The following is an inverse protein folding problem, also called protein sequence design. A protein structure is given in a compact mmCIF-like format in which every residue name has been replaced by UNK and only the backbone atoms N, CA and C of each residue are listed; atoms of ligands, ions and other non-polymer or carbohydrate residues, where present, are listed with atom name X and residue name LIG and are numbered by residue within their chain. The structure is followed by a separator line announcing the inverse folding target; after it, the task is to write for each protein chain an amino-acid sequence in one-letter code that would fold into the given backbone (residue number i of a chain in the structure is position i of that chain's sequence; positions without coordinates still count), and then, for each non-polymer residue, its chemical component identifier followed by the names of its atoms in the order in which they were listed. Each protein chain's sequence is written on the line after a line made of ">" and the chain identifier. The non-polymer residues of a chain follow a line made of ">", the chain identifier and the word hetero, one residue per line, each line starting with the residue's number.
data_IF_203367097764
#
_entry.id   IF_203367097764
#
_cell.length_a   1.000
_cell.length_b   1.000
_cell.length_c   1.000
_cell.angle_alpha   90.00
_cell.angle_beta   90.00
_cell.angle_gamma   90.00
#
_symmetry.space_group_name_H-M   'P 1'
#
loop_
_entity.id
_entity.type
_entity.pdbx_description
1 polymer ?
#
# COMPACT_ATOMS: atom_id res chain seq x y z
N UNK A 1 0.32 9.04 -1.47
CA UNK A 1 2.16 9.86 -0.89
C UNK A 1 2.76 8.83 -1.97
N UNK A 2 3.60 8.72 -2.54
CA UNK A 2 4.10 7.97 -3.57
C UNK A 2 5.36 7.74 -4.07
N UNK A 3 5.72 6.50 -5.10
CA UNK A 3 7.35 5.80 -4.99
C UNK A 3 7.49 5.51 -6.11
N UNK A 4 9.09 5.72 -6.73
CA UNK A 4 9.42 4.96 -7.79
C UNK A 4 9.38 3.74 -8.12
N UNK A 5 9.13 2.90 -8.74
CA UNK A 5 9.18 1.58 -9.62
C UNK A 5 10.78 1.44 -9.55
N UNK A 6 11.36 0.25 -8.95
CA UNK A 6 12.73 -0.07 -9.04
C UNK A 6 13.56 0.38 -10.23
N UNK A 7 13.28 0.43 -11.14
CA UNK A 7 13.79 0.99 -12.52
C UNK A 7 13.60 2.48 -12.76
N UNK A 8 13.28 2.74 -11.87
CA UNK A 8 12.72 4.81 -12.47
C UNK A 8 12.17 4.81 -13.04
N UNK A 9 11.55 4.03 -13.95
CA UNK A 9 10.63 4.27 -15.21
C UNK A 9 9.19 5.08 -14.76
N UNK A 10 8.84 4.39 -13.69
CA UNK A 10 7.03 5.14 -13.40
C UNK A 10 7.64 5.37 -12.48
N UNK A 11 6.55 6.66 -11.58
CA UNK A 11 6.50 7.19 -10.56
C UNK A 11 4.94 6.76 -10.45
N UNK A 12 4.63 5.98 -8.70
CA UNK A 12 3.22 5.53 -8.80
C UNK A 12 2.98 6.52 -7.65
N UNK A 13 1.61 6.93 -7.46
CA UNK A 13 0.98 7.80 -6.28
C UNK A 13 -0.15 6.89 -6.03
N UNK A 14 -0.28 7.25 -4.66
CA UNK A 14 -1.79 6.68 -3.81
C UNK A 14 -1.91 7.87 -3.45
N UNK A 15 -3.74 8.44 -3.79
CA UNK A 15 -4.41 9.01 -3.16
C UNK A 15 -5.13 8.19 -2.13
N UNK A 16 -5.29 8.60 -0.85
CA UNK A 16 -5.64 8.21 0.09
C UNK A 16 -6.83 8.35 0.40
N UNK A 17 -7.67 9.99 -0.59
CA UNK A 17 -9.08 9.96 -0.14
C UNK A 17 -9.05 10.74 1.51
N UNK A 18 -8.29 11.34 1.59
CA UNK A 18 -7.91 12.24 3.14
C UNK A 18 -7.53 13.72 2.21
N UNK A 19 -8.75 14.86 2.70
CA UNK A 19 -8.37 16.25 2.55
C UNK A 19 -9.85 16.72 3.33
N UNK A 20 -9.44 18.62 3.68
CA UNK A 20 -11.04 19.41 3.79
C UNK A 20 -11.89 19.47 2.53
N UNK A 21 -11.44 19.26 1.66
CA UNK A 21 -12.02 18.89 -0.01
C UNK A 21 -12.47 17.00 0.15
N UNK A 22 -12.08 16.53 0.79
CA UNK A 22 -12.99 14.95 0.59
C UNK A 22 -14.26 14.80 1.68
N UNK A 23 -15.35 14.21 1.12
CA UNK A 23 -16.42 13.97 2.09
C UNK A 23 -15.85 13.26 3.60
N UNK A 24 -16.09 14.18 4.29
CA UNK A 24 -16.33 13.38 6.13
C UNK A 24 -14.60 13.95 6.75
N UNK A 25 -13.90 14.43 5.41
CA UNK A 25 -12.51 15.17 6.33
C UNK A 25 -11.36 13.59 6.25
N UNK A 26 -11.89 12.40 6.57
CA UNK A 26 -11.65 11.00 6.32
C UNK A 26 -12.52 10.29 5.37
N UNK A 27 -12.64 10.83 4.12
CA UNK A 27 -13.87 9.58 3.78
C UNK A 27 -13.11 7.80 3.60
N UNK A 28 -13.99 7.39 4.35
CA UNK A 28 -13.10 5.70 3.45
C UNK A 28 -13.92 5.84 2.43
N UNK A 29 -13.21 5.80 1.40
CA UNK A 29 -13.66 5.74 -0.33
C UNK A 29 -12.69 4.99 -0.79
N UNK A 30 -12.88 4.68 -2.23
CA UNK A 30 -11.97 3.59 -2.85
C UNK A 30 -10.79 4.64 -3.00
N UNK A 31 -9.76 4.35 -2.95
CA UNK A 31 -7.94 5.51 -2.98
C UNK A 31 -7.82 4.85 -4.85
N UNK A 32 -7.17 6.06 -5.06
CA UNK A 32 -6.60 6.33 -6.49
C UNK A 32 -4.66 5.67 -6.40
N UNK A 33 -5.01 4.91 -7.77
CA UNK A 33 -3.80 4.74 -8.26
C UNK A 33 -3.10 5.34 -9.62
N UNK A 34 -2.27 6.59 -9.34
CA UNK A 34 -2.12 6.70 -10.38
C UNK A 34 -0.27 6.44 -11.09
N UNK A 35 -0.39 5.95 -12.04
CA UNK A 35 1.09 5.68 -12.68
C UNK A 35 1.53 6.55 -13.49
N UNK A 36 2.50 7.05 -13.40
CA UNK A 36 2.95 8.77 -14.26
C UNK A 36 4.27 7.83 -15.00
N UNK A 37 4.34 7.74 -15.90
CA UNK A 37 5.68 7.59 -16.89
C UNK A 37 6.96 8.96 -16.87
N UNK A 38 7.45 8.62 -16.51
CA UNK A 38 8.51 9.95 -16.55
C UNK A 38 9.17 10.17 -17.92
N UNK A 39 9.75 11.07 -17.76
CA UNK A 39 10.70 11.40 -19.49
C UNK A 39 11.88 10.66 -19.23
N UNK A 40 12.47 10.33 -20.28
CA UNK A 40 14.20 9.71 -19.72
C UNK A 40 14.95 11.12 -19.93
N UNK A 41 15.86 11.02 -19.03
CA UNK A 41 16.58 12.18 -18.60
C UNK A 41 17.17 12.34 -19.50
N UNK A 42 17.37 13.90 -19.61
CA UNK A 42 18.21 14.91 -20.56
C UNK A 42 17.01 15.16 -21.37
N UNK A 43 15.78 14.58 -21.83
CA UNK A 43 15.17 15.23 -22.76
C UNK A 43 14.58 16.25 -22.26
N UNK A 44 14.75 17.35 -23.69
CA UNK A 44 13.85 19.03 -23.34
C UNK A 44 12.73 19.51 -24.20
N UNK A 45 12.52 20.36 -23.87
CA UNK A 45 11.26 20.97 -24.83
C UNK A 45 9.78 19.62 -24.82
N UNK A 46 9.47 19.91 -26.15
CA UNK A 46 8.28 18.59 -25.54
C UNK A 46 8.79 17.12 -25.88
N UNK A 47 9.68 16.76 -25.75
CA UNK A 47 9.92 15.37 -25.25
C UNK A 47 10.42 14.94 -23.90
N UNK A 48 10.50 16.22 -23.43
CA UNK A 48 10.58 16.30 -21.76
C UNK A 48 9.12 15.57 -21.18
N UNK A 49 8.35 15.50 -21.59
CA UNK A 49 6.80 15.27 -21.56
C UNK A 49 6.49 13.77 -20.47
N UNK A 50 6.31 13.83 -19.21
CA UNK A 50 5.85 13.22 -18.46
C UNK A 50 4.15 12.66 -18.67
N UNK A 51 3.58 11.47 -18.88
CA UNK A 51 2.18 10.83 -19.05
C UNK A 51 1.66 10.08 -17.91
N UNK A 52 0.27 10.29 -18.05
CA UNK A 52 -0.03 8.98 -17.15
C UNK A 52 -0.71 8.26 -17.89
N UNK A 53 -0.20 6.84 -18.75
CA UNK A 53 0.09 5.70 -18.91
C UNK A 53 -1.42 5.01 -17.99
N UNK A 54 -1.69 5.15 -17.01
CA UNK A 54 -2.66 4.45 -16.88
C UNK A 54 -2.91 5.14 -14.99
N UNK A 55 -4.46 5.08 -15.00
CA UNK A 55 -4.88 5.22 -13.40
C UNK A 55 -5.82 3.78 -12.95
N UNK A 56 -5.89 3.09 -11.51
CA UNK A 56 -6.60 1.97 -11.37
C UNK A 56 -7.04 2.66 -10.02
N UNK A 57 -8.48 1.49 -9.48
CA UNK A 57 -8.75 1.97 -8.40
C UNK A 57 -7.91 1.45 -7.59
N UNK A 58 -7.38 2.12 -6.42
CA UNK A 58 -6.33 1.58 -4.93
C UNK A 58 -7.77 0.80 -4.54
N UNK A 59 -7.83 0.21 -3.25
CA UNK A 59 -8.28 -0.48 -2.16
C UNK A 59 -8.80 0.64 -0.79
N UNK A 60 -9.93 0.82 -0.05
CA UNK A 60 -10.35 1.85 0.63
C UNK A 60 -9.20 2.37 1.40
N UNK A 61 -9.20 3.71 0.95
CA UNK A 61 -8.24 4.11 1.84
C UNK A 61 -6.56 4.29 1.65
N UNK A 62 -6.34 3.91 0.60
CA UNK A 62 -5.03 3.09 0.38
C UNK A 62 -4.03 4.05 0.50
N UNK A 63 -3.12 3.94 1.31
CA UNK A 63 -2.39 5.28 1.97
C UNK A 63 -0.83 4.56 1.21
N UNK A 64 -0.19 3.47 1.76
CA UNK A 64 1.02 3.50 1.49
C UNK A 64 1.36 2.38 0.51
N UNK A 65 2.32 2.53 -0.05
CA UNK A 65 2.45 1.59 -1.57
C UNK A 65 4.25 1.06 -1.46
N UNK A 66 4.16 0.10 -1.75
CA UNK A 66 5.60 -0.57 -1.52
C UNK A 66 5.65 -1.99 -2.64
N UNK A 67 6.95 -1.51 -3.46
CA UNK A 67 7.41 -2.49 -4.69
C UNK A 67 7.88 -3.34 -4.37
N UNK A 68 7.73 -5.04 -4.80
CA UNK A 68 9.04 -5.84 -4.66
C UNK A 68 10.07 -5.45 -5.14
N UNK A 69 11.00 -6.06 -4.71
CA UNK A 69 12.48 -5.60 -5.32
C UNK A 69 12.46 -5.63 -7.01
N UNK A 70 12.09 -6.39 -7.43
CA UNK A 70 11.71 -7.02 -8.81
C UNK A 70 11.01 -6.11 -9.55
N UNK A 71 10.64 -5.10 -8.88
CA UNK A 71 9.39 -4.26 -9.50
C UNK A 71 8.10 -5.02 -10.42
N UNK A 72 8.13 -6.00 -10.22
CA UNK A 72 6.90 -6.72 -10.87
C UNK A 72 5.58 -6.74 -9.98
N UNK A 73 5.78 -6.27 -8.82
CA UNK A 73 4.80 -6.63 -7.76
C UNK A 73 4.19 -5.00 -6.55
N UNK A 74 2.92 -4.60 -7.17
CA UNK A 74 2.89 -3.35 -5.72
C UNK A 74 1.96 -4.03 -4.95
N UNK A 75 2.25 -3.60 -3.72
CA UNK A 75 0.97 -3.69 -2.45
C UNK A 75 0.53 -2.05 -1.91
N UNK A 76 -1.13 -2.11 -1.68
CA UNK A 76 -1.19 -0.74 -0.76
C UNK A 76 -1.38 -1.68 0.58
N UNK A 77 -1.16 -0.80 1.38
CA UNK A 77 -2.37 -0.61 2.88
C UNK A 77 -3.16 -0.03 2.40
N UNK A 78 -4.20 -0.20 3.16
CA UNK A 78 -5.29 0.59 2.79
C UNK A 78 -6.18 0.13 4.42
N UNK A 79 -6.35 1.59 4.53
CA UNK A 79 -6.61 1.79 5.86
C UNK A 79 -8.29 1.54 6.46
N UNK A 80 -8.95 1.66 5.40
CA UNK A 80 -10.40 1.30 5.44
C UNK A 80 -11.04 2.32 6.64
N UNK A 81 -12.27 2.10 7.44
CA UNK A 81 -12.67 2.42 8.66
C UNK A 81 -12.29 2.13 9.78
N UNK A 82 -10.86 1.62 9.96
CA UNK A 82 -10.45 1.30 11.20
C UNK A 82 -9.79 2.17 11.99
N UNK A 83 -9.27 3.39 11.49
CA UNK A 83 -9.29 4.43 12.45
C UNK A 83 -10.45 5.44 13.11
N UNK A 84 -11.27 5.00 12.39
CA UNK A 84 -12.67 5.41 13.01
C UNK A 84 -12.89 5.50 14.32
N UNK A 85 -13.81 6.68 14.76
CA UNK A 85 -14.41 6.50 16.26
C UNK A 85 -14.84 5.68 16.17
N UNK A 86 -15.63 5.38 17.73
CA UNK A 86 -16.52 3.99 18.04
C UNK A 86 -17.86 4.10 17.46
N UNK A 87 -18.72 3.62 17.21
CA UNK A 87 -20.09 3.95 16.57
C UNK A 87 -19.90 4.63 15.32
N UNK A 88 -18.98 5.17 14.99
CA UNK A 88 -19.17 5.64 13.69
C UNK A 88 -19.39 4.75 12.63
N UNK A 89 -20.44 5.28 11.33
CA UNK A 89 -21.02 4.15 10.45
C UNK A 89 -19.71 3.82 8.88
N UNK A 90 -18.55 4.60 9.23
CA UNK A 90 -17.53 4.68 8.20
C UNK A 90 -16.33 3.60 8.99
N UNK A 91 -16.91 3.03 10.11
CA UNK A 91 -16.33 2.36 11.26
C UNK A 91 -16.27 0.77 10.05
N UNK A 92 -14.97 0.13 9.78
CA UNK A 92 -14.56 -1.09 9.69
C UNK A 92 -13.98 -1.87 10.67
N UNK A 93 -14.13 -3.41 10.76
CA UNK A 93 -13.54 -4.20 11.68
C UNK A 93 -12.06 -4.10 10.90
N UNK A 94 -11.46 -4.60 9.84
CA UNK A 94 -10.58 -4.77 9.30
C UNK A 94 -9.76 -4.10 8.30
N UNK A 95 -8.58 -3.82 8.29
CA UNK A 95 -7.75 -2.63 7.52
C UNK A 95 -7.65 -4.31 6.27
N UNK A 96 -6.99 -3.59 5.32
CA UNK A 96 -6.64 -4.48 4.43
C UNK A 96 -5.31 -4.02 3.30
N UNK A 97 -4.68 -5.21 2.66
CA UNK A 97 -3.49 -5.18 1.64
C UNK A 97 -3.77 -5.55 0.20
N UNK A 98 -3.73 -4.25 -0.40
CA UNK A 98 -4.32 -4.89 -2.11
C UNK A 98 -2.98 -5.35 -3.04
N UNK A 99 -2.85 -6.48 -3.70
CA UNK A 99 -2.04 -6.84 -4.85
C UNK A 99 -2.03 -6.28 -6.11
N UNK A 100 -1.05 -6.13 -6.68
CA UNK A 100 -1.16 -5.20 -8.37
C UNK A 100 -0.23 -6.05 -8.75
N UNK A 101 -0.16 -6.19 -9.88
CA UNK A 101 0.70 -6.36 -11.28
C UNK A 101 1.24 -5.35 -12.03
N UNK A 102 2.58 -4.69 -11.85
CA UNK A 102 3.06 -3.61 -12.68
C UNK A 102 3.58 -4.11 -14.01
N UNK A 103 3.12 -3.74 -15.43
CA UNK A 103 3.66 -4.10 -16.77
C UNK A 103 4.43 -3.16 -17.11
N UNK A 104 5.77 -3.78 -16.88
CA UNK A 104 7.50 -2.63 -17.24
C UNK A 104 7.62 -2.24 -18.31
N UNK A 105 6.38 -2.31 -19.00
CA UNK A 105 6.15 -1.74 -20.96
C UNK A 105 5.27 -0.75 -20.59
N UNK A 106 4.49 -1.06 -20.09
CA UNK A 106 2.93 0.19 -20.49
C UNK A 106 2.68 0.60 -19.25
N UNK A 107 2.98 0.45 -18.04
CA UNK A 107 2.67 0.94 -16.80
C UNK A 107 1.56 0.67 -16.24
N UNK A 108 0.47 -0.67 -16.52
CA UNK A 108 -0.58 -0.70 -16.39
C UNK A 108 -0.63 -1.16 -15.27
N UNK A 109 -1.48 -1.03 -14.45
CA UNK A 109 -1.52 -2.05 -13.06
C UNK A 109 -2.90 -2.81 -13.44
N UNK A 110 -2.48 -4.23 -12.82
CA UNK A 110 -2.99 -5.22 -13.04
C UNK A 110 -4.03 -5.44 -11.41
N UNK A 111 -5.05 -5.63 -10.87
CA UNK A 111 -5.49 -5.94 -9.67
C UNK A 111 -5.47 -7.67 -9.77
N UNK A 112 -4.87 -7.87 -8.32
CA UNK A 112 -4.71 -9.67 -8.35
C UNK A 112 -5.72 -10.17 -6.96
N UNK A 113 -5.51 -8.90 -5.84
CA UNK A 113 -6.61 -9.25 -4.82
C UNK A 113 -6.42 -8.24 -3.40
N UNK A 114 -7.49 -8.27 -2.72
CA UNK A 114 -7.47 -7.65 -1.54
C UNK A 114 -7.79 -8.63 -0.15
N UNK A 115 -6.89 -8.83 0.74
CA UNK A 115 -6.84 -9.30 1.84
C UNK A 115 -6.66 -8.56 2.90
N UNK A 116 -7.85 -8.80 4.04
CA UNK A 116 -8.58 -8.46 5.08
C UNK A 116 -6.50 -8.79 6.25
N UNK A 117 -6.61 -7.28 7.31
CA UNK A 117 -5.49 -7.41 8.05
C UNK A 117 -6.46 -6.74 9.06
N UNK A 118 -6.11 -7.80 10.24
CA UNK A 118 -6.92 -7.02 11.36
C UNK A 118 -5.94 -6.36 12.80
N UNK A 119 -5.63 -5.42 11.71
CA UNK A 119 -5.15 -4.00 12.94
C UNK A 119 -5.71 -3.02 12.43
N UNK A 120 -5.34 -1.73 12.95
CA UNK A 120 -5.64 -0.48 12.89
C UNK A 120 -4.56 0.36 11.85
N UNK A 121 -5.02 1.11 11.40
CA UNK A 121 -4.09 1.78 10.58
C UNK A 121 -2.82 1.56 9.91
N UNK A 122 -3.23 0.45 9.01
CA UNK A 122 -1.74 0.02 8.78
C UNK A 122 -1.30 1.16 7.68
N UNK A 123 0.29 1.40 7.93
CA UNK A 123 1.29 2.43 6.97
C UNK A 123 2.20 2.50 6.79
N UNK A 124 2.87 1.44 7.36
CA UNK A 124 4.29 1.21 7.24
C UNK A 124 4.36 -0.12 6.34
N UNK A 125 5.08 -0.16 4.93
CA UNK A 125 5.28 -1.27 3.94
C UNK A 125 6.59 -0.89 3.55
N UNK A 126 7.20 -2.47 3.45
CA UNK A 126 8.29 -2.91 2.83
C UNK A 126 8.40 -4.11 2.38
N UNK A 127 8.84 -4.63 1.00
CA UNK A 127 9.52 -6.08 0.60
C UNK A 127 10.85 -6.36 1.43
N UNK A 128 11.13 -7.34 1.90
CA UNK A 128 11.99 -7.91 1.92
C UNK A 128 13.13 -8.05 0.61
N UNK A 129 14.58 -8.37 0.89
CA UNK A 129 15.42 -8.61 -0.47
C UNK A 129 14.99 -9.14 -0.92
N UNK A 130 14.49 -10.45 -0.91
CA UNK A 130 14.22 -11.42 -1.82
C UNK A 130 12.90 -11.40 -2.54
N UNK A 131 12.07 -10.47 -2.09
CA UNK A 131 10.48 -9.89 -2.39
C UNK A 131 9.59 -11.26 -2.05
N UNK A 132 10.15 -12.23 -1.09
CA UNK A 132 8.96 -13.27 -0.87
C UNK A 132 8.18 -13.15 0.80
N UNK A 133 8.67 -11.91 1.45
CA UNK A 133 8.20 -11.17 2.60
C UNK A 133 7.93 -9.59 2.45
N UNK A 134 6.41 -9.45 2.73
CA UNK A 134 6.13 -8.20 3.08
C UNK A 134 5.88 -7.94 4.78
N UNK A 135 6.76 -6.67 4.92
CA UNK A 135 6.69 -5.79 6.40
C UNK A 135 5.51 -5.09 6.19
N UNK A 136 4.65 -5.38 7.10
CA UNK A 136 3.59 -4.29 7.25
C UNK A 136 3.82 -3.78 8.42
N UNK A 137 3.68 -2.40 9.11
CA UNK A 137 3.49 -1.68 10.61
C UNK A 137 2.00 -1.63 10.47
N UNK A 138 1.46 -2.26 11.15
CA UNK A 138 0.57 -2.12 12.17
C UNK A 138 0.38 -0.42 13.64
N UNK A 139 -0.39 0.10 13.37
CA UNK A 139 -0.45 1.04 14.09
C UNK A 139 -0.52 0.63 15.94
N UNK A 140 -1.67 0.17 15.22
CA UNK A 140 -2.30 -0.49 16.92
C UNK A 140 -3.62 -1.50 16.55
N UNK A 141 -3.33 -2.72 17.31
CA UNK A 141 -4.65 -3.92 17.79
C UNK A 141 -5.74 -2.87 18.39
N UNK A 142 -6.88 -3.45 17.97
CA UNK A 142 -8.26 -2.98 19.03
C UNK A 142 -8.65 -3.85 19.97
N UNK A 143 -8.50 -5.16 19.30
CA UNK A 143 -9.29 -5.98 20.80
C UNK A 143 -7.61 -7.00 21.06
N UNK A 144 -6.49 -6.59 21.40
CA UNK A 144 -5.52 -7.42 21.93
C UNK A 144 -4.87 -6.97 22.91
N UNK A 145 -4.76 -7.02 24.42
CA UNK A 145 -4.45 -6.89 25.47
C UNK A 145 -2.36 -7.71 25.47
N UNK A 146 -1.71 -6.40 24.84
CA UNK A 146 -0.55 -6.61 24.92
C UNK A 146 0.28 -5.72 25.20
N UNK A 147 1.54 -6.08 26.15
CA UNK A 147 2.17 -4.65 26.57
C UNK A 147 2.82 -3.65 25.50
N UNK A 148 2.83 -4.13 24.15
CA UNK A 148 2.72 -3.61 22.87
C UNK A 148 1.54 -3.42 22.22
N UNK A 149 1.22 -2.38 21.49
CA UNK A 149 -0.07 -2.17 21.26
C UNK A 149 0.06 -2.43 19.62
N UNK A 150 1.31 -2.07 19.06
CA UNK A 150 1.74 -1.95 17.38
C UNK A 150 2.28 -3.09 17.15
N UNK A 151 2.90 -3.08 15.77
CA UNK A 151 3.71 -4.36 15.16
C UNK A 151 4.42 -3.64 13.90
N UNK A 152 5.07 -4.64 13.71
CA UNK A 152 5.31 -5.43 12.12
C UNK A 152 4.81 -6.51 12.03
N UNK A 153 3.96 -6.66 11.36
CA UNK A 153 3.47 -8.34 10.69
C UNK A 153 4.12 -9.01 9.49
N UNK A 154 4.39 -9.92 9.51
CA UNK A 154 5.31 -10.34 8.62
C UNK A 154 4.15 -11.50 7.68
N UNK A 155 4.37 -10.94 6.41
CA UNK A 155 3.40 -11.30 5.22
C UNK A 155 3.96 -11.93 4.27
N UNK A 156 3.78 -12.77 3.36
CA UNK A 156 4.38 -13.86 2.70
C UNK A 156 3.42 -13.75 0.92
N UNK A 157 4.62 -13.11 0.13
CA UNK A 157 3.37 -13.17 -1.30
C UNK A 157 3.77 -14.88 -2.26
N UNK A 158 3.11 -15.56 -2.66
CA UNK A 158 3.22 -16.79 -3.27
C UNK A 158 2.90 -16.27 -4.61
N UNK A 159 3.91 -16.76 -5.60
CA UNK A 159 3.79 -16.48 -7.26
C UNK A 159 3.43 -17.45 -7.97
N UNK A 160 3.27 -19.09 -7.38
CA UNK A 160 2.85 -19.81 -7.75
C UNK A 160 1.97 -19.99 -8.58
N UNK A 161 1.41 -19.94 -9.60
CA UNK A 161 -0.38 -20.04 -9.67
C UNK A 161 -0.76 -18.16 -9.69
N UNK A 162 -1.48 -18.24 -9.28
CA UNK A 162 -2.45 -16.70 -9.39
C UNK A 162 -1.73 -16.03 -7.84
N UNK A 163 -0.95 -14.70 -8.08
CA UNK A 163 -0.01 -13.78 -6.85
C UNK A 163 -0.92 -13.98 -6.04
N UNK A 164 -0.82 -14.14 -4.67
CA UNK A 164 -1.55 -13.58 -3.74
C UNK A 164 -0.50 -13.64 -2.43
N UNK A 165 -1.32 -12.73 -1.35
CA UNK A 165 -0.92 -13.01 -0.25
C UNK A 165 -1.10 -13.38 1.02
N UNK A 166 -0.70 -13.40 1.95
CA UNK A 166 -1.09 -14.49 3.26
C UNK A 166 -0.29 -14.01 4.67
N UNK A 167 -1.20 -13.99 5.46
CA UNK A 167 0.04 -13.94 6.67
C UNK A 167 0.58 -14.84 7.22
N UNK A 168 2.01 -14.54 8.20
CA UNK A 168 2.68 -15.32 8.47
C UNK A 168 2.17 -16.03 10.29
N UNK A 169 2.42 -16.51 10.95
CA UNK A 169 2.38 -16.20 12.12
C UNK A 169 3.36 -15.31 13.13
N UNK A 170 3.99 -14.86 12.37
CA UNK A 170 5.43 -13.93 12.70
C UNK A 170 5.18 -12.23 12.60
N UNK A 171 5.55 -11.47 13.73
CA UNK A 171 5.20 -10.48 14.28
C UNK A 171 6.23 -10.12 15.34
N UNK A 172 6.60 -8.39 14.87
CA UNK A 172 7.63 -8.37 15.87
C UNK A 172 6.93 -6.88 16.55
N UNK A 173 6.55 -7.14 17.70
CA UNK A 173 6.02 -6.33 18.62
C UNK A 173 6.47 -4.84 18.91
N UNK A 174 5.42 -3.83 18.44
CA UNK A 174 6.40 -2.22 18.55
C UNK A 174 5.23 -1.41 19.56
N UNK A 175 5.91 -0.28 20.56
CA UNK A 175 4.93 0.29 20.35
C UNK A 175 3.96 1.02 19.74
N UNK A 176 2.80 1.76 19.87
CA UNK A 176 1.10 2.06 18.96
C UNK A 176 2.39 3.17 18.06
N UNK A 177 1.78 3.47 16.87
CA UNK A 177 2.50 4.10 15.79
C UNK A 177 3.55 3.86 15.08
N UNK A 178 3.66 2.19 14.79
CA UNK A 178 4.46 1.81 13.91
C UNK A 178 3.87 2.75 12.16
N UNK A 179 4.57 3.35 11.48
CA UNK A 179 4.20 4.62 10.55
C UNK A 179 4.72 4.26 9.20
N UNK A 180 5.94 4.05 9.47
CA UNK A 180 7.67 4.03 8.41
C UNK A 180 7.88 2.87 8.63
N UNK A 181 8.34 1.85 7.72
CA UNK A 181 9.00 0.64 8.06
C UNK A 181 10.08 0.81 6.60
N UNK A 182 11.60 0.39 6.67
CA UNK A 182 12.35 0.47 5.90
C UNK A 182 12.94 -0.53 5.42
N UNK A 183 13.13 -1.84 4.77
CA UNK A 183 13.99 -2.48 4.48
C UNK A 183 15.10 -2.15 3.65
N UNK A 184 16.20 -3.14 3.83
CA UNK A 184 17.61 -2.51 2.67
C UNK A 184 17.78 -3.96 2.52
#
# INVERSE_FOLDING_TARGET
>A
VGRFSPVGRYYITSDVQWGIDTAGFYGVQEGILTTVRLADVGTTGDAARHTVPHIALGGWGAETIAFSPDGRFLVTSNLRGTGKPDGSRDWTEHASLSLYQLDSETGRLSPYGEWPLAGVLPQGLAFDRTGQKLFVGVNRYRNEEAPLGGAVEIWQITTDGRPALAPTSDRIRLPTGVHTIVAR
#
